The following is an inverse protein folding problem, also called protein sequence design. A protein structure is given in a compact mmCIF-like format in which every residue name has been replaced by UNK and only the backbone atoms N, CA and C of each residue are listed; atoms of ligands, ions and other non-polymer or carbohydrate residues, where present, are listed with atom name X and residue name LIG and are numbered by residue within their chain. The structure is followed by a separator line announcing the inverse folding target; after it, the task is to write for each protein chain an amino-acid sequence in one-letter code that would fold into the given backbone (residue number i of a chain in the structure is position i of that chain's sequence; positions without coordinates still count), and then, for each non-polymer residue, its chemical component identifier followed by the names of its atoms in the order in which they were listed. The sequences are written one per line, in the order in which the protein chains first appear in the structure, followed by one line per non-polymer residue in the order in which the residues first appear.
data_IF_896058233269
#
_entry.id   IF_896058233269
#
_cell.length_a   1.000
_cell.length_b   1.000
_cell.length_c   1.000
_cell.angle_alpha   90.00
_cell.angle_beta   90.00
_cell.angle_gamma   90.00
#
_symmetry.space_group_name_H-M   'P 1'
#
loop_
_entity.id
_entity.type
_entity.pdbx_description
1 polymer ?
#
# COMPACT_ATOMS: atom_id res chain seq x y z
N UNK A 1 13.10 5.73 -11.49
CA UNK A 1 11.93 5.48 -11.94
C UNK A 1 11.37 6.95 -11.98
N UNK A 2 10.66 7.33 -12.90
CA UNK A 2 9.95 8.95 -12.49
C UNK A 2 8.61 8.79 -11.85
N UNK A 3 8.34 7.51 -10.94
CA UNK A 3 7.45 7.56 -10.21
C UNK A 3 7.44 8.64 -8.96
N UNK A 4 8.57 8.74 -8.24
CA UNK A 4 9.03 9.30 -6.93
C UNK A 4 9.49 11.20 -7.69
N UNK A 5 8.19 11.80 -8.00
CA UNK A 5 8.51 13.31 -8.52
C UNK A 5 8.16 13.96 -7.40
N UNK A 6 8.08 15.26 -7.46
CA UNK A 6 7.48 16.63 -6.62
C UNK A 6 5.35 16.36 -7.10
N UNK A 7 5.16 16.10 -6.01
CA UNK A 7 3.87 16.31 -5.82
C UNK A 7 2.72 14.37 -6.67
N UNK A 8 3.90 13.61 -6.52
CA UNK A 8 3.27 12.42 -6.26
C UNK A 8 2.50 12.10 -5.39
N UNK A 9 1.57 10.39 -5.87
CA UNK A 9 0.95 10.04 -4.59
C UNK A 9 1.22 8.64 -4.26
N UNK A 10 0.71 8.63 -2.89
CA UNK A 10 1.18 6.82 -2.54
C UNK A 10 0.08 6.69 -1.75
N UNK A 11 -0.09 5.08 -1.93
CA UNK A 11 -0.50 4.32 -0.52
C UNK A 11 0.30 3.40 -0.01
N UNK A 12 0.54 2.83 1.20
CA UNK A 12 1.14 2.04 1.62
C UNK A 12 0.22 0.89 2.74
N UNK A 13 0.61 -0.25 2.57
CA UNK A 13 -0.35 -1.15 3.81
C UNK A 13 0.17 -0.86 4.94
N UNK A 14 -0.97 -1.62 6.07
CA UNK A 14 -0.62 -1.53 7.20
C UNK A 14 0.41 -2.78 7.85
N UNK A 15 0.94 -3.57 6.96
CA UNK A 15 1.82 -4.69 7.55
C UNK A 15 2.92 -4.62 7.63
N UNK A 16 3.92 -4.89 8.90
CA UNK A 16 5.38 -5.09 9.10
C UNK A 16 6.34 -4.37 8.11
N UNK A 17 6.40 -5.01 7.23
CA UNK A 17 7.01 -4.80 5.73
C UNK A 17 6.56 -3.53 5.20
N UNK A 18 5.23 -3.25 4.95
CA UNK A 18 4.88 -1.52 4.20
C UNK A 18 5.22 -0.81 5.59
N UNK A 19 5.58 -0.85 7.09
CA UNK A 19 6.26 0.05 8.02
C UNK A 19 7.07 0.05 7.58
N UNK A 20 8.18 -0.61 7.27
CA UNK A 20 9.35 -1.03 7.31
C UNK A 20 9.73 0.42 5.97
N UNK A 21 9.42 -0.09 5.01
CA UNK A 21 9.30 0.42 3.48
C UNK A 21 8.98 2.02 4.29
N UNK A 22 7.96 2.60 4.75
CA UNK A 22 7.60 3.77 4.57
C UNK A 22 8.75 4.60 5.42
N UNK A 23 9.44 4.40 5.85
CA UNK A 23 10.84 4.69 6.94
C UNK A 23 11.64 5.23 6.13
N UNK A 24 12.21 4.18 5.23
CA UNK A 24 12.91 4.65 4.09
C UNK A 24 12.24 5.19 3.16
N UNK A 25 11.03 5.51 2.48
CA UNK A 25 10.61 6.36 1.87
C UNK A 25 10.55 7.72 2.42
N UNK A 26 10.38 7.68 3.87
CA UNK A 26 10.33 9.38 4.59
C UNK A 26 12.09 9.66 4.38
N UNK A 27 12.71 8.51 4.83
CA UNK A 27 14.60 9.51 4.23
C UNK A 27 14.71 9.66 2.96
N UNK A 28 14.37 9.09 2.13
CA UNK A 28 14.31 9.08 0.41
C UNK A 28 13.72 10.99 0.13
N UNK A 29 12.37 10.92 0.41
CA UNK A 29 11.60 12.31 0.38
C UNK A 29 12.73 13.36 1.44
N UNK A 30 12.96 13.37 2.10
CA UNK A 30 13.83 14.12 2.81
C UNK A 30 15.34 14.52 2.36
N UNK A 31 15.85 13.63 2.25
CA UNK A 31 17.14 13.58 1.51
C UNK A 31 17.11 14.11 -0.42
N UNK A 32 15.67 13.71 -1.01
CA UNK A 32 15.61 14.33 -2.53
C UNK A 32 14.69 15.25 -2.57
N UNK A 33 14.65 16.03 -1.36
CA UNK A 33 13.69 17.60 -1.18
C UNK A 33 12.47 17.20 -1.72
N UNK A 34 11.47 16.05 -1.97
CA UNK A 34 10.38 15.75 -2.98
C UNK A 34 9.03 15.91 -1.63
N UNK A 35 7.54 16.16 -1.88
CA UNK A 35 6.80 16.31 -1.07
C UNK A 35 5.74 15.72 -1.86
N UNK A 36 5.25 14.25 -1.24
CA UNK A 36 3.97 13.83 -2.13
C UNK A 36 2.59 14.85 -2.01
N UNK A 37 1.60 14.74 -3.00
CA UNK A 37 0.43 15.32 -3.37
C UNK A 37 -0.43 14.70 -1.91
N UNK A 38 -0.75 13.47 -1.92
CA UNK A 38 -1.14 12.83 -0.99
C UNK A 38 -1.23 11.22 -0.80
N UNK A 39 -1.17 11.28 0.81
CA UNK A 39 -1.56 9.70 1.10
C UNK A 39 -2.67 9.11 0.84
N UNK A 40 -3.17 7.69 1.21
CA UNK A 40 -4.48 7.06 0.06
C UNK A 40 -4.42 6.10 0.77
N UNK A 41 -5.95 5.54 1.12
CA UNK A 41 -5.98 4.64 2.00
C UNK A 41 -6.21 4.50 3.09
N UNK A 42 -5.59 3.33 3.61
CA UNK A 42 -5.51 3.27 5.30
C UNK A 42 -4.17 3.48 6.17
N UNK A 43 -4.38 4.71 6.67
CA UNK A 43 -3.24 5.78 7.40
C UNK A 43 -3.39 5.12 8.73
N UNK A 44 -1.55 5.24 8.85
CA UNK A 44 -0.79 4.91 9.76
C UNK A 44 -0.02 6.15 10.50
N UNK A 45 0.18 5.98 11.80
CA UNK A 45 1.30 6.98 12.79
C UNK A 45 2.15 7.51 12.00
N UNK A 46 2.96 6.45 10.99
CA UNK A 46 4.14 7.19 9.97
C UNK A 46 3.86 7.90 9.24
N UNK A 47 2.67 7.66 8.52
CA UNK A 47 1.96 8.40 7.38
C UNK A 47 1.77 9.77 7.55
N UNK A 48 0.96 9.28 9.26
CA UNK A 48 0.80 11.42 9.92
C UNK A 48 2.12 11.95 10.22
N UNK A 49 3.03 11.03 10.64
CA UNK A 49 4.40 11.88 11.09
C UNK A 49 4.99 12.39 9.67
N UNK A 50 4.77 11.90 8.85
CA UNK A 50 5.35 12.43 7.67
C UNK A 50 4.40 13.51 7.08
N UNK A 51 2.95 13.49 7.09
CA UNK A 51 2.40 14.41 6.74
C UNK A 51 2.49 15.92 7.62
N UNK A 52 2.79 15.68 9.31
CA UNK A 52 3.65 16.67 10.16
C UNK A 52 4.99 17.33 9.89
N UNK A 53 5.86 16.17 9.13
CA UNK A 53 6.77 16.92 8.88
C UNK A 53 6.83 17.59 7.28
N UNK A 54 5.82 17.86 6.90
CA UNK A 54 5.14 18.56 5.19
C UNK A 54 6.11 17.38 4.11
N UNK A 55 6.11 16.32 4.35
CA UNK A 55 6.79 15.55 3.27
C UNK A 55 5.37 15.20 2.55
N UNK A 56 4.52 15.10 3.21
CA UNK A 56 2.77 14.47 2.41
C UNK A 56 1.37 15.66 2.89
N UNK A 57 1.39 16.83 1.56
CA UNK A 57 0.60 17.47 1.59
C UNK A 57 -0.72 17.19 2.08
N UNK A 58 -1.73 15.91 1.94
CA UNK A 58 -3.05 15.60 2.44
C UNK A 58 -2.87 13.78 2.88
N UNK A 59 -3.81 14.03 3.82
CA UNK A 59 -4.34 12.59 3.79
C UNK A 59 -5.80 11.90 3.63
N UNK A 60 -5.72 11.23 2.98
CA UNK A 60 -7.13 11.02 2.41
C UNK A 60 -7.27 9.25 2.85
N UNK A 61 -8.32 9.13 4.48
CA UNK A 61 -8.52 8.26 4.62
C UNK A 61 -9.70 7.87 4.86
N UNK A 62 -9.48 6.61 4.49
CA UNK A 62 -10.66 5.98 4.34
C UNK A 62 -10.53 4.80 5.54
N UNK A 63 -9.27 4.39 6.21
CA UNK A 63 -9.45 3.71 7.78
C UNK A 63 -8.26 3.77 8.36
N UNK A 64 -8.28 4.77 9.41
CA UNK A 64 -7.05 4.63 10.66
C UNK A 64 -6.98 3.47 11.10
N UNK A 65 -5.67 3.02 10.92
CA UNK A 65 -5.35 2.47 11.83
C UNK A 65 -4.65 2.22 12.91
N UNK A 66 -4.10 3.01 13.71
CA UNK A 66 -3.98 3.49 15.09
C UNK A 66 -4.28 4.84 15.66
N UNK A 67 -4.02 4.80 16.92
CA UNK A 67 -4.87 5.79 17.95
C UNK A 67 -4.55 7.53 16.96
N UNK A 68 -3.23 7.64 16.98
CA UNK A 68 -2.48 8.62 16.35
C UNK A 68 -3.03 9.07 15.36
N UNK A 69 -3.65 8.03 13.99
CA UNK A 69 -4.48 8.19 12.95
C UNK A 69 -5.46 8.87 12.87
N UNK A 70 -6.55 8.59 13.78
CA UNK A 70 -8.01 8.65 14.93
C UNK A 70 -7.80 9.98 15.42
N UNK A 71 -6.96 10.01 15.82
CA UNK A 71 -6.37 11.98 16.98
C UNK A 71 -6.16 12.57 15.15
N UNK A 72 -5.30 12.34 14.85
CA UNK A 72 -5.46 13.64 13.16
C UNK A 72 -5.96 13.58 12.77
N UNK A 73 -7.06 12.66 12.56
CA UNK A 73 -8.34 12.59 11.47
C UNK A 73 -9.02 13.78 12.25
N UNK A 74 -9.36 13.48 13.48
CA UNK A 74 -10.05 14.40 14.43
C UNK A 74 -9.51 16.03 14.57
N UNK A 75 -8.74 16.40 13.95
CA UNK A 75 -8.23 17.43 14.00
C UNK A 75 -7.40 18.57 13.32
N UNK A 76 -6.65 17.51 12.60
CA UNK A 76 -6.29 18.27 11.44
C UNK A 76 -6.71 18.55 10.31
N UNK A 77 -7.29 19.86 9.79
CA UNK A 77 -7.63 20.25 8.11
C UNK A 77 -8.02 19.33 7.24
N UNK A 78 -6.02 18.84 6.65
CA UNK A 78 -5.86 18.08 5.73
C UNK A 78 -5.97 16.60 5.82
N UNK A 79 -6.38 16.60 7.06
CA UNK A 79 -6.90 14.42 7.06
C UNK A 79 -7.82 14.10 6.46
N UNK A 80 -8.68 13.86 5.88
CA UNK A 80 -10.24 13.85 5.74
C UNK A 80 -10.53 12.78 5.28
N UNK A 81 -11.39 12.22 6.41
CA UNK A 81 -12.08 10.87 5.38
C UNK A 81 -12.62 10.59 4.34
N UNK A 82 -12.85 9.49 3.70
CA UNK A 82 -13.28 9.03 2.95
C UNK A 82 -13.83 8.08 2.56
N UNK A 83 -15.30 7.93 1.94
CA UNK A 83 -15.95 6.40 1.74
C UNK A 83 -15.07 5.70 0.35
N UNK A 84 -15.40 4.44 0.72
CA UNK A 84 -14.97 3.36 -0.18
C UNK A 84 -14.89 3.44 -1.73
N UNK A 85 -16.13 4.14 -2.37
CA UNK A 85 -16.33 4.61 -3.69
C UNK A 85 -15.58 5.70 -4.08
N UNK A 86 -15.48 7.08 -3.63
CA UNK A 86 -14.44 7.79 -3.96
C UNK A 86 -13.22 6.76 -3.56
N UNK A 87 -12.78 6.50 -2.98
CA UNK A 87 -11.03 5.94 -2.68
C UNK A 87 -11.10 5.07 -4.27
N UNK A 88 -11.84 3.84 -4.40
CA UNK A 88 -11.01 2.82 -5.41
C UNK A 88 -12.16 2.11 -6.28
N UNK A 89 -13.13 2.56 -6.16
CA UNK A 89 -14.79 2.09 -6.81
C UNK A 89 -14.59 2.06 -7.71
N UNK A 90 -14.56 0.98 -9.08
CA UNK A 90 -14.38 0.92 -10.79
C UNK A 90 -15.08 1.68 -11.37
N UNK A 91 -16.05 1.11 -10.57
CA UNK A 91 -17.47 2.09 -11.54
C UNK A 91 -17.48 3.87 -11.56
N UNK A 92 -16.76 4.27 -10.35
CA UNK A 92 -16.83 5.72 -10.08
C UNK A 92 -15.13 6.31 -10.74
N UNK A 93 -15.40 6.62 -11.92
CA UNK A 93 -14.58 7.56 -12.98
C UNK A 93 -13.76 8.66 -12.15
N UNK A 94 -14.26 9.20 -11.13
CA UNK A 94 -13.97 10.14 -10.24
C UNK A 94 -13.08 9.69 -9.20
N UNK A 95 -12.89 8.45 -8.85
CA UNK A 95 -12.41 8.02 -7.33
C UNK A 95 -10.91 8.58 -7.59
N UNK A 96 -10.16 8.53 -6.54
CA UNK A 96 -8.93 8.67 -6.24
C UNK A 96 -8.18 7.98 -6.40
N UNK A 97 -7.64 6.62 -6.65
CA UNK A 97 -7.10 5.92 -7.08
C UNK A 97 -6.48 6.01 -8.22
N UNK A 98 -7.28 6.41 -9.39
CA UNK A 98 -7.38 7.54 -10.82
C UNK A 98 -6.17 7.84 -10.63
N UNK A 99 -5.19 8.50 -9.59
CA UNK A 99 -4.27 9.12 -9.48
C UNK A 99 -3.57 8.80 -8.68
N UNK A 100 -3.64 7.40 -8.13
CA UNK A 100 -2.49 7.09 -7.40
C UNK A 100 -1.21 6.80 -7.91
N UNK A 101 0.22 7.42 -7.88
CA UNK A 101 1.75 7.15 -8.34
C UNK A 101 1.57 5.88 -8.01
N UNK A 102 1.82 5.57 -7.00
CA UNK A 102 2.85 4.07 -5.90
C UNK A 102 1.57 3.82 -5.11
N UNK A 103 1.58 2.56 -5.33
CA UNK A 103 1.07 1.65 -3.89
C UNK A 103 1.77 0.28 -3.68
N UNK A 104 2.37 0.38 -1.85
CA UNK A 104 3.38 -0.41 -1.67
C UNK A 104 2.06 -1.38 -1.02
N UNK A 105 2.18 -2.92 -1.33
CA UNK A 105 1.21 -3.79 -0.89
C UNK A 105 2.23 -4.91 0.27
N UNK A 106 1.76 -6.01 0.88
CA UNK A 106 2.03 -6.79 1.18
C UNK A 106 1.81 -8.06 0.63
N UNK A 107 2.02 -9.28 0.96
CA UNK A 107 1.43 -10.51 0.76
C UNK A 107 1.35 -11.47 1.78
N UNK A 108 0.44 -12.56 1.68
CA UNK A 108 0.57 -13.56 2.71
C UNK A 108 1.00 -14.76 1.78
N UNK A 109 0.86 -14.90 0.71
CA UNK A 109 1.58 -15.78 -0.33
C UNK A 109 1.60 -15.17 -1.27
N UNK A 110 1.95 -15.13 -2.45
CA UNK A 110 2.58 -14.62 -3.70
C UNK A 110 3.28 -15.62 -4.85
N UNK A 111 1.99 -16.14 -6.26
CA UNK A 111 2.78 -17.31 -7.07
C UNK A 111 4.07 -16.63 -7.80
N UNK A 112 4.14 -17.49 -8.64
CA UNK A 112 5.34 -16.97 -9.62
C UNK A 112 4.62 -16.11 -11.11
N UNK A 113 3.15 -16.76 -11.18
CA UNK A 113 2.95 -15.63 -11.93
C UNK A 113 2.17 -14.15 -11.46
N UNK A 114 2.63 -14.12 -10.68
CA UNK A 114 2.59 -12.83 -9.22
C UNK A 114 1.16 -12.41 -8.76
N UNK A 115 0.34 -13.52 -9.01
CA UNK A 115 -0.74 -13.69 -8.16
C UNK A 115 -0.61 -13.36 -6.51
N UNK A 116 -1.75 -12.28 -5.64
CA UNK A 116 -1.63 -12.10 -4.71
C UNK A 116 -2.87 -13.19 -3.98
N UNK A 117 -1.98 -13.49 -2.68
CA UNK A 117 -3.39 -14.16 -1.48
C UNK A 117 -2.99 -13.49 -0.49
N UNK A 118 -3.97 -12.52 -0.03
CA UNK A 118 -3.77 -11.47 1.13
C UNK A 118 -5.21 -12.17 2.80
N UNK A 119 -5.71 -12.82 2.09
CA UNK A 119 -7.03 -13.74 3.03
C UNK A 119 -6.63 -14.53 3.28
N UNK A 120 -6.01 -15.58 2.57
CA UNK A 120 -6.03 -17.25 3.50
C UNK A 120 -4.55 -17.89 3.08
N UNK A 121 -3.80 -18.04 3.97
CA UNK A 121 -3.23 -19.29 3.66
C UNK A 121 -3.29 -20.91 2.72
N UNK A 122 -2.09 -21.32 2.45
CA UNK A 122 -2.48 -22.69 1.86
C UNK A 122 -2.77 -23.44 2.41
N UNK A 123 -2.95 -23.75 3.91
CA UNK A 123 -3.85 -24.26 5.04
C UNK A 123 -5.66 -23.99 4.48
N UNK A 124 -6.26 -22.70 3.85
CA UNK A 124 -7.48 -22.59 3.65
C UNK A 124 -7.85 -21.47 4.78
N UNK A 125 -6.75 -21.30 5.76
CA UNK A 125 -7.37 -20.77 6.95
C UNK A 125 -7.53 -19.20 6.87
N UNK A 126 -8.67 -18.38 6.87
CA UNK A 126 -8.45 -17.13 6.77
C UNK A 126 -7.59 -16.47 7.93
N UNK A 127 -7.08 -15.61 7.59
CA UNK A 127 -5.90 -14.85 8.43
C UNK A 127 -6.10 -13.14 8.35
N UNK A 128 -6.80 -12.80 7.10
CA UNK A 128 -6.24 -10.98 6.72
C UNK A 128 -7.95 -10.88 6.02
N UNK A 129 -7.60 -10.17 5.11
CA UNK A 129 -8.88 -9.60 4.30
C UNK A 129 -8.51 -8.62 3.09
N UNK A 130 -9.31 -8.31 2.12
CA UNK A 130 -8.37 -7.72 0.46
C UNK A 130 -8.36 -6.39 1.43
N UNK A 131 -8.91 -5.60 1.72
CA UNK A 131 -9.74 -4.21 1.61
C UNK A 131 -9.49 -3.69 0.23
N UNK A 132 -9.05 -2.61 -0.12
CA UNK A 132 -9.08 -2.04 -1.16
C UNK A 132 -7.43 -2.80 -2.54
N UNK A 133 -6.94 -4.13 -1.84
CA UNK A 133 -5.42 -4.23 -2.56
C UNK A 133 -5.42 -4.54 -3.62
N UNK A 134 -6.96 -5.17 -4.55
CA UNK A 134 -7.04 -5.19 -5.85
C UNK A 134 -7.34 -4.24 -6.59
N UNK A 135 -7.92 -3.23 -5.98
CA UNK A 135 -8.31 -2.18 -6.38
C UNK A 135 -6.98 -0.90 -6.79
N UNK A 136 -6.65 -0.87 -5.87
CA UNK A 136 -5.57 0.05 -5.44
C UNK A 136 -4.16 -0.33 -6.52
N UNK A 137 -3.90 -2.03 -6.25
CA UNK A 137 -3.18 -2.73 -7.53
C UNK A 137 -2.96 -2.12 -8.94
N UNK A 138 -4.72 -2.67 -9.37
CA UNK A 138 -4.90 -2.21 -10.60
C UNK A 138 -4.83 -0.59 -11.12
N UNK A 139 -5.33 0.16 -10.27
CA UNK A 139 -5.80 1.51 -10.38
C UNK A 139 -4.26 2.41 -10.17
N UNK A 140 -3.16 1.98 -9.42
CA UNK A 140 -2.24 2.67 -9.45
C UNK A 140 -1.41 2.83 -10.51
N UNK A 141 -0.17 3.91 -10.70
CA UNK A 141 0.48 4.22 -12.10
C UNK A 141 2.01 2.77 -11.49
N UNK A 142 2.47 2.63 -10.40
CA UNK A 142 3.17 0.90 -9.98
C UNK A 142 2.59 0.11 -8.73
N UNK A 143 2.84 -0.74 -8.73
CA UNK A 143 2.13 -1.51 -8.01
C UNK A 143 3.30 -2.66 -7.58
N UNK A 144 3.64 -2.27 -6.16
CA UNK A 144 4.75 -3.36 -5.63
C UNK A 144 4.61 -4.14 -4.61
N UNK A 145 4.66 -5.71 -4.63
CA UNK A 145 4.39 -5.99 -3.79
C UNK A 145 5.86 -5.88 -2.46
N UNK A 146 5.60 -6.09 -1.03
CA UNK A 146 6.84 -5.87 -0.19
C UNK A 146 6.49 -7.19 0.70
N UNK A 147 7.24 -8.21 0.67
CA UNK A 147 6.91 -9.67 1.67
C UNK A 147 8.25 -10.31 1.96
N UNK A 148 8.77 -10.57 3.29
CA UNK A 148 9.87 -11.38 3.37
C UNK A 148 9.40 -12.79 2.04
N UNK A 149 10.69 -13.38 1.78
CA UNK A 149 10.65 -14.54 1.05
C UNK A 149 10.16 -15.81 2.21
N UNK A 150 10.30 -15.87 3.29
CA UNK A 150 10.03 -16.80 3.91
C UNK A 150 9.72 -16.06 5.52
N UNK A 151 8.67 -16.34 6.12
CA UNK A 151 7.62 -15.63 7.35
C UNK A 151 8.02 -17.26 8.32
N UNK A 152 8.88 -17.14 9.06
CA UNK A 152 9.45 -18.22 9.94
C UNK A 152 10.10 -19.73 9.25
N UNK A 153 9.26 -20.64 8.96
CA UNK A 153 9.46 -21.56 8.26
C UNK A 153 7.94 -21.94 7.32
N UNK A 154 7.09 -20.64 6.88
CA UNK A 154 6.25 -20.75 5.94
C UNK A 154 6.65 -19.82 4.82
N UNK A 155 6.75 -20.51 3.71
CA UNK A 155 7.01 -19.30 2.33
C UNK A 155 6.13 -18.44 2.01
N UNK A 156 6.70 -17.21 1.64
CA UNK A 156 5.77 -16.23 0.64
C UNK A 156 5.74 -16.56 -0.33
N UNK A 157 6.75 -16.75 -0.86
CA UNK A 157 6.29 -17.10 -2.76
C UNK A 157 6.28 -18.58 -2.70
N UNK A 158 5.64 -19.13 -3.45
CA UNK A 158 4.69 -20.13 -3.89
C UNK A 158 4.37 -20.90 -5.11
N UNK A 159 4.54 -21.62 -5.52
CA UNK A 159 3.85 -21.83 -7.19
C UNK A 159 2.61 -21.83 -7.88
N UNK A 160 1.85 -21.62 -6.98
CA UNK A 160 0.19 -21.32 -6.51
C UNK A 160 -0.30 -20.98 -5.84
N UNK A 161 -1.12 -19.62 -5.77
CA UNK A 161 -1.71 -19.56 -4.88
C UNK A 161 -3.32 -20.12 -4.77
N UNK A 162 -3.98 -20.23 -3.27
CA UNK A 162 -5.15 -21.11 -3.47
C UNK A 162 -6.24 -20.36 -4.06
N UNK A 163 -6.21 -18.99 -3.07
CA UNK A 163 -6.80 -18.24 -3.65
C UNK A 163 -6.40 -16.68 -3.76
N UNK A 164 -6.84 -16.15 -5.10
CA UNK A 164 -6.08 -14.62 -6.13
C UNK A 164 -6.91 -13.64 -5.52
N UNK A 165 -6.26 -13.16 -5.06
CA UNK A 165 -7.15 -11.15 -4.33
C UNK A 165 -6.64 -10.99 -5.24
N UNK A 166 -5.62 -10.23 -5.82
CA UNK A 166 -4.99 -9.35 -6.89
C UNK A 166 -4.52 -10.30 -8.00
N UNK A 167 -4.70 -10.56 -9.20
CA UNK A 167 -4.14 -10.69 -10.26
C UNK A 167 -3.51 -10.18 -10.24
N UNK A 168 -2.00 -11.08 -10.89
CA UNK A 168 -0.74 -11.15 -11.39
C UNK A 168 -0.23 -9.97 -12.18
N UNK A 169 -1.38 -9.92 -13.25
CA UNK A 169 -0.92 -8.51 -14.29
C UNK A 169 -1.49 -7.32 -13.71
N UNK A 170 -2.29 -6.96 -12.38
CA UNK A 170 -1.86 -6.01 -11.61
C UNK A 170 -0.28 -5.70 -10.80
N UNK A 171 0.41 -6.23 -10.74
CA UNK A 171 1.50 -6.33 -10.33
C UNK A 171 2.85 -5.88 -11.26
N UNK A 172 3.34 -4.72 -11.00
CA UNK A 172 4.83 -4.36 -11.49
C UNK A 172 5.81 -4.67 -10.88
N UNK A 173 5.73 -5.56 -9.72
CA UNK A 173 7.25 -6.23 -9.26
C UNK A 173 7.16 -6.58 -7.02
N UNK A 174 7.71 -7.69 -7.23
CA UNK A 174 7.76 -7.84 -5.88
C UNK A 174 9.30 -7.62 -5.53
N UNK A 175 9.47 -7.26 -4.62
CA UNK A 175 10.50 -7.02 -3.26
C UNK A 175 10.67 -7.81 -1.91
N UNK A 176 11.53 -8.74 -1.79
CA UNK A 176 11.82 -9.16 -0.77
C UNK A 176 12.91 -9.00 -0.28
N UNK A 177 13.39 -9.68 0.55
CA UNK A 177 15.25 -9.70 1.67
C UNK A 177 15.91 -10.38 0.74
N UNK A 178 15.65 -11.08 -0.19
CA UNK A 178 16.44 -11.60 -1.06
C UNK A 178 16.56 -11.18 -2.84
N UNK A 179 15.74 -10.25 -2.84
CA UNK A 179 16.31 -9.74 -4.12
C UNK A 179 14.31 -8.96 -4.63
N UNK A 180 15.04 -8.68 -6.04
CA UNK A 180 13.65 -7.90 -6.72
C UNK A 180 13.22 -8.51 -7.65
N UNK A 181 11.77 -9.29 -7.94
CA UNK A 181 11.45 -9.67 -9.26
C UNK A 181 10.18 -8.43 -9.96
N UNK A 182 10.70 -8.75 -11.45
CA UNK A 182 10.11 -7.66 -12.07
C UNK A 182 9.14 -8.68 -13.86
#
# INVERSE_FOLDING_TARGET
SGYFEQGFSLQTGSGGASVAVTRFLRDMLVVRKITASFALGGITSQIVKMHEEGLIKRLLDVQSFDLEAVRSLGVNRYHTEIDASFYANPLNKGCVVNKLNVVILSAMEIDTDFNVNVITGSDGVIRGASGGHSDTAIGSGLSVIVAPLIRGRIPTVIDKVTTVITPGESVDGLVTDQGIAV
#
